data_IF_282090941275
#
_entry.id   IF_282090941275
#
_cell.length_a   1.000
_cell.length_b   1.000
_cell.length_c   1.000
_cell.angle_alpha   90.00
_cell.angle_beta   90.00
_cell.angle_gamma   90.00
#
_symmetry.space_group_name_H-M   'P 1'
#
loop_
_entity.id
_entity.type
_entity.pdbx_description
1 polymer ?
#
# COMPACT_ATOMS: atom_id res chain seq x y z
N UNK A 1 33.31 -10.91 -4.61
CA UNK A 1 32.26 -11.99 -5.49
C UNK A 1 31.97 -11.34 -7.04
N UNK A 2 32.95 -11.30 -8.08
CA UNK A 2 32.16 -10.55 -9.32
C UNK A 2 31.13 -11.53 -9.42
N UNK A 3 30.37 -10.45 -10.44
CA UNK A 3 29.10 -10.98 -11.30
C UNK A 3 28.44 -10.77 -12.71
N UNK A 4 28.28 -11.52 -13.57
CA UNK A 4 27.66 -11.09 -15.07
C UNK A 4 26.54 -10.12 -14.76
N UNK A 5 26.26 -8.93 -15.73
CA UNK A 5 25.51 -8.26 -15.46
C UNK A 5 23.85 -9.00 -15.04
N UNK A 6 23.27 -10.06 -15.44
CA UNK A 6 22.04 -10.51 -15.11
C UNK A 6 22.14 -11.31 -13.49
N UNK A 7 23.40 -11.50 -13.30
CA UNK A 7 23.60 -11.59 -11.54
C UNK A 7 24.21 -13.28 -11.28
N UNK A 8 24.51 -14.20 -12.62
CA UNK A 8 25.64 -14.88 -12.30
C UNK A 8 26.71 -14.89 -11.85
N UNK A 9 26.75 -16.17 -11.11
CA UNK A 9 28.23 -16.13 -9.93
C UNK A 9 29.34 -16.36 -11.69
N UNK A 10 30.73 -15.14 -11.83
CA UNK A 10 32.08 -15.22 -12.85
C UNK A 10 32.66 -16.53 -11.66
N UNK A 11 33.05 -17.25 -12.45
CA UNK A 11 34.12 -18.18 -12.34
C UNK A 11 35.08 -18.69 -12.79
N UNK A 12 35.90 -18.12 -12.35
CA UNK A 12 37.73 -18.44 -12.71
C UNK A 12 38.47 -17.37 -12.24
N UNK A 13 38.16 -16.29 -11.29
CA UNK A 13 39.37 -15.89 -10.76
C UNK A 13 39.38 -15.87 -9.16
N UNK A 14 40.88 -16.15 -8.63
CA UNK A 14 41.86 -16.69 -7.46
C UNK A 14 40.94 -17.87 -6.68
N UNK A 15 41.35 -19.33 -7.38
CA UNK A 15 40.54 -20.27 -6.42
C UNK A 15 41.07 -20.92 -5.06
N UNK A 16 41.16 -19.85 -4.38
CA UNK A 16 41.52 -19.26 -2.62
C UNK A 16 40.16 -19.35 -2.26
N UNK A 17 38.87 -19.99 -1.67
CA UNK A 17 38.14 -19.93 -0.84
C UNK A 17 38.19 -19.60 0.51
N UNK A 18 38.59 -18.33 1.01
CA UNK A 18 39.18 -18.27 2.29
C UNK A 18 37.52 -17.39 2.94
N UNK A 19 36.79 -18.53 3.37
CA UNK A 19 35.36 -18.18 4.25
C UNK A 19 34.23 -18.95 3.84
N UNK A 20 33.67 -18.65 4.72
CA UNK A 20 32.17 -19.37 4.82
C UNK A 20 31.14 -18.81 3.50
N UNK A 21 30.60 -19.49 2.88
CA UNK A 21 30.12 -18.98 1.51
C UNK A 21 28.80 -18.43 2.19
N UNK A 22 28.57 -16.83 1.76
CA UNK A 22 27.46 -16.08 2.28
C UNK A 22 26.11 -15.89 1.55
N UNK A 23 25.23 -16.95 1.72
CA UNK A 23 24.02 -16.59 0.59
C UNK A 23 23.32 -15.63 1.03
N UNK A 24 23.01 -14.96 1.52
CA UNK A 24 22.67 -13.42 1.90
C UNK A 24 23.36 -12.44 1.10
N UNK A 25 22.01 -11.84 0.43
CA UNK A 25 22.42 -10.29 -0.35
C UNK A 25 23.45 -10.61 -1.14
N UNK A 26 23.39 -11.45 -1.93
CA UNK A 26 24.19 -11.84 -3.03
C UNK A 26 24.18 -11.02 -4.54
N UNK A 27 23.19 -10.97 -4.95
CA UNK A 27 22.64 -10.40 -6.20
C UNK A 27 21.25 -9.21 -5.79
N UNK A 28 21.45 -7.87 -5.92
CA UNK A 28 20.96 -6.74 -5.72
C UNK A 28 20.36 -7.07 -3.82
N UNK A 29 20.76 -7.65 -3.75
CA UNK A 29 20.66 -7.83 -1.93
C UNK A 29 19.76 -8.51 -1.72
N UNK A 30 19.25 -9.82 -2.80
CA UNK A 30 18.81 -10.73 -2.47
C UNK A 30 19.19 -12.14 -2.06
N UNK A 31 18.28 -13.03 -1.59
CA UNK A 31 18.66 -14.26 -1.10
C UNK A 31 19.52 -15.53 -2.45
N UNK A 32 20.45 -16.02 -1.99
CA UNK A 32 20.09 -17.33 -3.13
C UNK A 32 19.52 -18.61 -2.75
N UNK A 33 18.60 -19.33 -3.50
CA UNK A 33 18.36 -20.53 -2.87
C UNK A 33 19.12 -21.31 -4.25
N UNK A 34 20.07 -22.45 -3.41
CA UNK A 34 20.45 -23.52 -4.32
C UNK A 34 20.37 -24.66 -4.17
N UNK A 35 19.38 -24.74 -2.73
CA UNK A 35 18.02 -26.19 -2.46
C UNK A 35 17.91 -27.39 -3.98
N UNK A 36 17.77 -27.99 -3.96
CA UNK A 36 17.80 -29.08 -4.89
C UNK A 36 18.40 -28.84 -6.73
N UNK A 37 19.13 -27.73 -6.64
CA UNK A 37 20.05 -27.42 -7.76
C UNK A 37 19.46 -26.40 -8.41
N UNK A 38 18.48 -25.48 -7.74
CA UNK A 38 17.78 -24.30 -8.35
C UNK A 38 18.78 -22.90 -8.73
N UNK A 39 19.70 -22.56 -8.25
CA UNK A 39 20.53 -22.01 -7.98
C UNK A 39 19.75 -20.64 -8.85
N UNK A 40 18.88 -20.06 -8.04
CA UNK A 40 17.85 -18.89 -8.19
C UNK A 40 18.29 -18.25 -7.11
N UNK A 41 17.34 -16.72 -7.56
CA UNK A 41 17.69 -15.36 -6.16
C UNK A 41 15.93 -15.61 -6.17
N UNK A 42 16.25 -15.35 -4.42
CA UNK A 42 14.02 -15.14 -4.27
C UNK A 42 13.82 -14.08 -4.46
N UNK A 43 12.85 -13.39 -5.19
CA UNK A 43 12.57 -11.85 -5.43
C UNK A 43 10.91 -11.73 -5.04
N UNK A 44 11.20 -12.06 -3.62
CA UNK A 44 9.87 -11.99 -2.62
C UNK A 44 8.62 -13.22 -3.39
N UNK A 45 7.81 -13.21 -4.66
CA UNK A 45 7.14 -14.24 -5.16
C UNK A 45 7.42 -15.00 -6.12
N UNK A 46 8.46 -14.19 -6.97
CA UNK A 46 8.84 -14.94 -8.18
C UNK A 46 10.52 -15.59 -8.07
N UNK A 47 11.11 -16.78 -8.40
CA UNK A 47 12.40 -16.83 -8.42
C UNK A 47 12.97 -16.23 -9.50
N UNK A 48 13.85 -15.62 -9.52
CA UNK A 48 14.86 -14.93 -10.41
C UNK A 48 15.63 -16.16 -10.98
N UNK A 49 16.35 -16.51 -12.01
CA UNK A 49 16.94 -17.16 -12.10
C UNK A 49 17.97 -16.70 -13.34
N UNK A 50 19.37 -16.16 -12.84
CA UNK A 50 19.93 -15.55 -13.56
C UNK A 50 20.81 -16.10 -14.47
N UNK A 51 20.86 -17.20 -14.90
CA UNK A 51 21.05 -17.87 -15.74
C UNK A 51 20.77 -17.65 -16.94
N UNK A 52 19.34 -17.52 -16.92
CA UNK A 52 18.34 -17.01 -17.99
C UNK A 52 17.83 -15.47 -18.19
N UNK A 53 18.88 -15.03 -17.18
CA UNK A 53 18.04 -13.66 -16.42
C UNK A 53 16.34 -13.53 -16.81
N UNK A 54 15.78 -14.17 -16.35
CA UNK A 54 14.59 -14.16 -15.93
C UNK A 54 13.53 -14.30 -14.83
N UNK A 55 11.99 -14.01 -14.61
CA UNK A 55 11.65 -15.14 -13.73
C UNK A 55 11.26 -16.01 -14.14
N UNK A 56 10.78 -16.69 -13.13
CA UNK A 56 10.00 -18.31 -13.33
C UNK A 56 8.90 -17.93 -13.24
N UNK A 57 8.06 -16.64 -12.78
CA UNK A 57 6.69 -16.75 -13.02
C UNK A 57 5.89 -15.47 -13.46
N UNK A 58 5.49 -15.24 -14.02
CA UNK A 58 4.51 -14.16 -15.07
C UNK A 58 4.45 -12.92 -14.31
N UNK A 59 4.53 -11.82 -13.93
CA UNK A 59 4.16 -10.56 -12.77
C UNK A 59 2.74 -10.24 -12.85
N UNK A 60 3.05 -9.82 -11.83
CA UNK A 60 1.55 -9.62 -11.15
C UNK A 60 0.70 -8.48 -11.58
N UNK A 61 1.34 -7.77 -11.93
CA UNK A 61 1.39 -6.51 -13.09
C UNK A 61 2.13 -6.04 -14.35
N UNK A 62 1.82 -7.79 -15.03
CA UNK A 62 2.12 -8.15 -16.39
C UNK A 62 1.04 -6.65 -17.54
N UNK A 63 0.10 -6.99 -17.07
CA UNK A 63 -1.08 -6.13 -17.79
C UNK A 63 -0.71 -4.44 -17.61
N UNK A 64 0.49 -4.55 -16.74
CA UNK A 64 0.79 -2.49 -17.13
C UNK A 64 1.95 -2.24 -17.86
N UNK A 65 2.75 -3.56 -18.31
CA UNK A 65 3.82 -2.97 -19.46
C UNK A 65 3.85 -4.22 -20.00
N UNK A 66 2.81 -3.55 -21.11
CA UNK A 66 2.69 -4.23 -22.42
C UNK A 66 3.96 -4.30 -23.51
N UNK A 67 4.91 -3.41 -23.00
CA UNK A 67 6.21 -3.46 -23.89
C UNK A 67 6.96 -4.55 -23.65
N UNK A 68 7.15 -5.06 -22.54
CA UNK A 68 7.90 -6.62 -22.20
C UNK A 68 7.34 -7.55 -21.34
N UNK A 69 7.97 -8.67 -22.15
CA UNK A 69 7.53 -9.95 -21.16
C UNK A 69 7.12 -10.26 -19.38
N UNK A 70 5.71 -11.03 -19.51
CA UNK A 70 5.47 -10.59 -18.33
C UNK A 70 6.25 -11.90 -16.80
N UNK A 71 7.63 -12.14 -17.52
CA UNK A 71 8.70 -12.64 -17.24
C UNK A 71 9.96 -11.83 -17.17
N UNK A 72 9.69 -10.57 -17.24
CA UNK A 72 11.18 -9.85 -17.43
C UNK A 72 11.85 -9.39 -16.60
N UNK A 73 13.14 -9.10 -16.64
CA UNK A 73 13.67 -9.18 -15.00
C UNK A 73 14.46 -7.58 -15.61
N UNK A 74 14.24 -6.74 -14.51
CA UNK A 74 14.91 -5.32 -14.78
C UNK A 74 14.65 -4.27 -16.20
N UNK A 75 13.42 -5.35 -16.38
CA UNK A 75 13.27 -4.73 -17.88
C UNK A 75 14.58 -4.78 -19.17
N UNK A 76 15.63 -5.59 -19.30
CA UNK A 76 16.64 -6.11 -19.46
C UNK A 76 17.23 -5.54 -19.26
N UNK A 77 17.99 -4.48 -18.48
CA UNK A 77 18.99 -3.69 -18.36
C UNK A 77 18.96 -3.97 -16.71
N UNK A 78 19.72 -5.18 -16.32
CA UNK A 78 20.12 -5.09 -14.35
C UNK A 78 21.29 -3.88 -14.43
N UNK A 79 22.12 -3.41 -14.93
CA UNK A 79 23.07 -2.28 -14.40
C UNK A 79 22.44 -1.31 -14.56
N UNK A 80 21.52 -0.69 -14.88
CA UNK A 80 20.76 0.32 -14.71
C UNK A 80 19.39 0.60 -13.66
N UNK A 81 18.68 -0.51 -14.12
CA UNK A 81 17.89 -0.89 -13.27
C UNK A 81 17.56 -1.69 -12.04
N UNK A 82 17.11 -1.20 -11.10
CA UNK A 82 17.21 -2.82 -10.03
C UNK A 82 15.76 -2.80 -9.85
N UNK A 83 15.18 -3.96 -9.48
CA UNK A 83 13.93 -4.74 -9.21
C UNK A 83 13.76 -4.91 -8.10
N UNK A 84 12.45 -3.79 -7.81
CA UNK A 84 12.22 -3.33 -6.85
C UNK A 84 11.27 -4.67 -5.86
N UNK A 85 11.67 -5.12 -4.93
CA UNK A 85 10.72 -6.11 -4.04
C UNK A 85 9.84 -5.28 -2.99
N UNK A 86 8.93 -4.33 -3.41
CA UNK A 86 8.09 -3.77 -2.58
C UNK A 86 8.73 -2.95 -1.78
N UNK A 87 8.71 -2.35 -1.52
CA UNK A 87 9.66 -1.07 -0.62
C UNK A 87 8.34 0.40 -1.02
N UNK A 88 7.02 0.56 -1.74
CA UNK A 88 6.71 0.75 -2.63
C UNK A 88 5.80 1.86 -1.76
N UNK A 89 5.50 1.97 -0.26
CA UNK A 89 5.52 2.52 0.41
C UNK A 89 5.91 3.28 0.89
N UNK A 90 6.47 4.77 1.15
CA UNK A 90 7.40 5.20 1.51
C UNK A 90 6.53 6.60 2.34
N UNK A 91 7.27 7.17 3.71
CA UNK A 91 6.55 8.69 3.82
C UNK A 91 7.78 9.60 3.58
N UNK A 92 7.14 10.83 3.12
CA UNK A 92 7.97 11.97 2.85
C UNK A 92 9.33 11.98 3.90
N UNK A 93 8.67 11.57 4.90
CA UNK A 93 9.53 12.04 6.34
C UNK A 93 9.69 10.53 6.73
N UNK A 94 10.75 10.02 7.81
CA UNK A 94 10.75 9.26 8.74
C UNK A 94 10.14 9.35 9.77
N UNK A 95 9.24 10.65 9.83
CA UNK A 95 8.16 10.52 11.08
C UNK A 95 6.80 10.50 10.52
N UNK A 96 6.27 10.55 9.07
CA UNK A 96 5.23 10.11 8.08
C UNK A 96 5.60 8.31 8.10
N UNK A 97 6.99 7.96 7.87
CA UNK A 97 6.64 6.07 7.95
C UNK A 97 6.68 5.83 9.13
N UNK A 98 7.01 6.43 10.23
CA UNK A 98 6.71 6.27 11.38
C UNK A 98 5.14 6.36 11.85
N UNK A 99 4.36 6.56 11.45
CA UNK A 99 2.86 7.14 11.41
C UNK A 99 2.06 5.90 10.75
N UNK A 100 2.63 6.54 9.55
CA UNK A 100 1.94 5.35 8.46
C UNK A 100 2.05 3.66 9.38
N UNK A 101 3.17 3.02 9.54
CA UNK A 101 3.71 1.80 10.58
C UNK A 101 2.80 1.54 11.71
N UNK A 102 2.67 2.63 12.56
CA UNK A 102 1.65 2.60 13.78
C UNK A 102 0.32 2.06 13.43
N UNK A 103 -0.12 3.33 12.71
CA UNK A 103 -1.77 2.91 11.78
C UNK A 103 -1.82 1.88 11.72
N UNK A 104 -1.34 1.30 10.79
CA UNK A 104 -0.91 -0.45 10.31
C UNK A 104 -1.27 -1.67 11.50
N UNK A 105 0.13 -1.20 11.79
CA UNK A 105 0.11 -2.24 13.48
C UNK A 105 -1.21 -1.78 14.11
N UNK A 106 -2.04 -0.90 14.51
CA UNK A 106 -3.22 -0.72 15.31
C UNK A 106 -3.93 -1.31 14.58
N UNK A 107 -4.41 -1.20 13.74
CA UNK A 107 -5.51 -2.04 12.80
C UNK A 107 -5.78 -3.44 12.78
N UNK A 108 -4.25 -4.33 12.93
CA UNK A 108 -4.20 -5.00 12.99
C UNK A 108 -3.55 -6.05 14.66
N UNK A 109 -3.86 -5.22 15.64
CA UNK A 109 -3.83 -5.12 16.56
C UNK A 109 -3.77 -6.39 17.35
N UNK A 110 -4.67 -7.34 16.77
CA UNK A 110 -5.47 -8.48 17.61
C UNK A 110 -4.86 -9.62 16.79
N UNK A 111 -4.51 -9.79 15.95
CA UNK A 111 -3.18 -10.27 15.12
C UNK A 111 -2.10 -9.86 15.27
N UNK A 112 -1.31 -9.84 16.06
CA UNK A 112 0.65 -9.70 16.72
C UNK A 112 1.49 -10.18 15.38
N UNK A 113 0.79 -11.21 14.66
CA UNK A 113 1.96 -11.97 13.67
C UNK A 113 1.72 -11.06 12.50
N UNK A 114 0.73 -10.23 11.96
CA UNK A 114 0.27 -9.82 10.97
C UNK A 114 0.86 -8.40 11.26
N UNK A 115 0.48 -7.83 12.28
CA UNK A 115 0.76 -6.36 12.76
C UNK A 115 2.17 -6.18 12.74
N UNK A 116 2.89 -7.29 13.12
CA UNK A 116 4.55 -7.24 13.02
C UNK A 116 5.19 -7.66 11.46
N UNK A 117 4.18 -7.75 10.95
CA UNK A 117 4.80 -8.14 9.28
C UNK A 117 5.39 -6.77 8.30
N UNK A 118 4.15 -5.48 8.80
CA UNK A 118 5.08 -4.42 8.17
C UNK A 118 6.09 -3.81 8.79
N UNK A 119 7.26 -3.95 8.23
CA UNK A 119 8.61 -3.34 8.84
C UNK A 119 8.91 -2.41 7.95
N UNK A 120 9.69 -1.47 8.27
CA UNK A 120 10.44 0.15 7.66
C UNK A 120 11.43 0.05 7.71
N UNK A 121 12.38 0.36 7.07
CA UNK A 121 13.54 1.02 7.00
C UNK A 121 13.86 2.31 6.18
N UNK A 122 14.33 3.17 7.22
CA UNK A 122 14.65 5.11 6.95
C UNK A 122 12.64 5.03 6.99
N UNK A 123 12.53 5.60 5.61
CA UNK A 123 11.31 6.12 5.31
C UNK A 123 10.46 5.11 4.18
N UNK A 124 11.19 3.75 3.87
CA UNK A 124 10.45 3.12 2.87
C UNK A 124 10.23 2.17 3.57
N UNK A 125 8.82 1.15 3.35
CA UNK A 125 8.32 0.05 3.99
C UNK A 125 9.74 -1.00 3.45
N UNK A 126 9.90 -2.35 4.12
CA UNK A 126 10.62 -3.17 3.60
C UNK A 126 9.00 -4.05 3.02
N UNK A 127 9.80 -4.63 1.80
CA UNK A 127 9.03 -5.97 0.61
C UNK A 127 8.93 -6.66 1.85
N UNK A 128 7.38 -7.73 1.30
CA UNK A 128 6.89 -8.92 2.22
C UNK A 128 6.70 -9.91 1.33
N UNK A 129 7.79 -10.76 1.79
CA UNK A 129 7.68 -12.05 0.65
C UNK A 129 5.94 -12.70 0.70
N UNK A 130 5.67 -13.90 -0.06
CA UNK A 130 4.18 -14.06 0.15
C UNK A 130 4.08 -14.73 0.98
N UNK A 131 5.02 -15.80 1.25
CA UNK A 131 5.27 -17.11 2.23
C UNK A 131 5.01 -16.53 3.59
N UNK A 132 5.92 -15.20 4.14
CA UNK A 132 5.70 -14.57 5.11
C UNK A 132 4.23 -13.85 5.37
N UNK A 133 3.56 -13.44 4.36
CA UNK A 133 2.49 -13.14 4.46
C UNK A 133 0.95 -13.84 4.62
N UNK A 134 1.30 -15.20 4.06
CA UNK A 134 0.57 -16.54 4.17
C UNK A 134 0.62 -16.34 5.78
N UNK A 135 1.54 -17.15 6.28
CA UNK A 135 1.73 -17.31 7.24
C UNK A 135 1.56 -16.40 8.58
N UNK A 136 1.10 -15.34 7.96
CA UNK A 136 0.74 -14.56 8.80
C UNK A 136 -0.96 -14.12 9.16
N UNK A 137 -1.20 -14.51 8.19
CA UNK A 137 -2.91 -14.42 7.58
C UNK A 137 -3.55 -16.24 7.95
N UNK A 138 -2.77 -16.71 7.92
CA UNK A 138 -3.46 -18.23 7.88
C UNK A 138 -5.01 -18.25 8.19
N UNK A 139 -4.86 -17.48 9.62
CA UNK A 139 -5.81 -17.62 10.90
C UNK A 139 -6.83 -16.95 10.67
N UNK A 140 -6.68 -15.83 9.70
CA UNK A 140 -6.83 -14.55 9.95
C UNK A 140 -8.49 -14.42 9.18
N UNK A 141 -9.39 -14.05 9.75
CA UNK A 141 -10.98 -13.75 8.84
C UNK A 141 -10.68 -13.26 7.33
N UNK A 142 -11.62 -13.40 6.85
CA UNK A 142 -11.60 -13.23 5.26
C UNK A 142 -11.56 -11.38 5.62
N UNK A 143 -12.58 -10.67 6.32
CA UNK A 143 -12.35 -9.15 6.42
C UNK A 143 -10.97 -8.64 6.29
N UNK A 144 -9.93 -9.23 7.67
CA UNK A 144 -8.60 -9.05 7.97
C UNK A 144 -8.00 -9.43 7.15
N UNK A 145 -7.48 -10.79 6.23
CA UNK A 145 -7.40 -10.97 4.97
C UNK A 145 -6.97 -10.31 4.05
N UNK A 146 -8.30 -9.86 3.06
CA UNK A 146 -8.21 -8.59 2.26
C UNK A 146 -7.76 -7.17 2.61
N UNK A 147 -7.89 -6.94 4.28
CA UNK A 147 -7.28 -5.66 4.38
C UNK A 147 -5.79 -5.57 4.34
N UNK A 148 -5.57 -6.66 5.00
CA UNK A 148 -3.89 -7.24 5.28
C UNK A 148 -3.73 -7.37 3.48
N UNK A 149 -3.99 -7.52 2.54
CA UNK A 149 -3.61 -7.69 1.53
C UNK A 149 -3.25 -6.56 0.68
N UNK A 150 -4.63 -5.57 0.53
CA UNK A 150 -4.20 -4.36 0.59
C UNK A 150 -3.05 -3.68 0.69
N UNK A 151 -2.72 -3.54 2.05
CA UNK A 151 -1.37 -3.02 2.47
C UNK A 151 -0.29 -4.07 2.18
N UNK A 152 -0.39 -5.12 2.07
CA UNK A 152 0.39 -5.98 1.32
C UNK A 152 0.71 -5.76 -0.14
N UNK A 153 -0.40 -5.38 -0.70
CA UNK A 153 0.11 -5.13 -2.51
C UNK A 153 0.62 -4.17 -2.50
N UNK A 154 0.38 -2.70 -2.04
CA UNK A 154 0.26 -1.35 -1.76
C UNK A 154 2.46 -1.65 -1.03
N UNK A 155 2.51 -2.50 0.01
CA UNK A 155 4.14 -2.65 -0.03
C UNK A 155 4.27 -2.75 -1.30
N UNK A 156 4.09 -4.30 -1.72
CA UNK A 156 4.83 -4.67 -3.11
C UNK A 156 4.64 -4.17 -4.15
N UNK A 157 3.96 -3.17 -4.60
CA UNK A 157 3.63 -2.51 -5.83
C UNK A 157 4.52 -2.32 -6.90
N UNK A 158 4.36 -2.14 -7.95
CA UNK A 158 5.79 -1.61 -8.59
C UNK A 158 5.29 -0.01 -8.43
N UNK A 159 4.10 0.60 -7.77
CA UNK A 159 4.46 2.22 -7.79
C UNK A 159 4.92 2.57 -6.77
N UNK A 160 5.74 3.62 -6.59
CA UNK A 160 5.84 4.62 -5.49
C UNK A 160 4.12 4.96 -4.66
N UNK A 161 4.34 4.45 -3.75
CA UNK A 161 2.91 5.26 -3.07
C UNK A 161 3.73 6.07 -2.01
N UNK A 162 3.44 7.04 -1.87
CA UNK A 162 4.32 8.26 -1.03
C UNK A 162 3.21 8.62 -0.22
N UNK A 163 3.39 8.55 0.95
CA UNK A 163 2.39 8.90 2.55
C UNK A 163 3.17 10.27 3.49
N UNK A 164 2.25 11.41 3.38
CA UNK A 164 2.28 12.59 4.03
C UNK A 164 0.98 12.11 5.27
N UNK A 165 1.81 11.59 6.20
CA UNK A 165 0.96 11.56 7.66
C UNK A 165 1.06 12.90 8.29
N UNK A 166 0.34 13.73 8.93
CA UNK A 166 0.96 14.99 9.55
C UNK A 166 -0.60 15.11 10.78
N UNK A 167 -0.22 16.09 11.59
CA UNK A 167 -1.04 16.54 12.16
C UNK A 167 -1.85 17.77 11.99
N UNK A 168 -2.77 18.55 12.25
CA UNK A 168 -3.09 19.83 11.70
C UNK A 168 -2.45 20.97 12.17
N UNK A 169 -1.26 20.89 13.27
CA UNK A 169 -0.64 21.59 13.66
C UNK A 169 0.58 21.92 13.06
N UNK A 170 0.96 20.91 11.53
CA UNK A 170 2.15 20.56 11.34
C UNK A 170 2.42 21.38 9.71
N UNK A 171 3.71 21.15 9.85
CA UNK A 171 3.74 21.87 8.27
C UNK A 171 3.53 20.65 7.30
N UNK A 172 3.36 20.67 6.01
CA UNK A 172 3.54 19.59 5.31
C UNK A 172 4.81 19.83 4.63
N UNK A 173 5.45 18.86 4.31
CA UNK A 173 6.95 18.85 3.77
C UNK A 173 7.24 18.49 2.24
N UNK A 174 5.56 18.18 1.61
CA UNK A 174 5.74 17.52 0.53
C UNK A 174 5.41 19.09 -0.24
N UNK A 175 6.08 19.56 -1.79
CA UNK A 175 5.79 20.42 -2.38
C UNK A 175 4.56 20.81 -2.34
N UNK A 176 3.77 20.69 -2.04
CA UNK A 176 2.00 20.70 -2.11
C UNK A 176 1.41 21.85 -2.12
N UNK A 177 2.59 22.79 -1.45
CA UNK A 177 2.72 24.43 -1.67
C UNK A 177 2.13 25.03 -2.97
N UNK A 178 2.37 23.91 -3.74
CA UNK A 178 2.32 24.33 -5.81
C UNK A 178 1.06 24.16 -5.80
N UNK A 179 0.33 23.22 -6.13
CA UNK A 179 -0.97 22.23 -6.19
C UNK A 179 -2.07 23.15 -5.66
N UNK A 180 -2.33 23.77 -4.38
CA UNK A 180 -3.01 24.13 -3.72
C UNK A 180 -3.33 25.02 -2.68
N UNK A 181 -1.76 25.01 -2.30
CA UNK A 181 -1.60 26.70 -1.53
C UNK A 181 -1.60 25.92 -0.13
N UNK A 182 -1.85 24.74 0.27
CA UNK A 182 -1.41 24.24 1.47
C UNK A 182 -0.72 23.94 1.54
N UNK A 183 -0.33 24.41 3.33
CA UNK A 183 1.14 24.58 3.77
C UNK A 183 0.98 24.23 5.27
N UNK A 184 0.31 23.50 6.10
CA UNK A 184 -0.28 22.94 7.10
C UNK A 184 -1.14 21.86 6.93
N UNK A 185 -1.16 21.09 7.98
CA UNK A 185 -2.18 19.92 8.29
C UNK A 185 -3.68 20.51 8.62
N UNK A 186 -3.82 21.84 8.88
CA UNK A 186 -4.70 22.53 9.65
C UNK A 186 -6.20 22.93 8.06
N UNK A 187 -4.81 23.84 7.06
CA UNK A 187 -5.46 24.25 5.95
C UNK A 187 -5.96 23.01 4.99
N UNK A 188 -5.50 21.94 5.34
CA UNK A 188 -5.59 20.83 4.72
C UNK A 188 -7.08 20.27 5.46
N UNK A 189 -7.38 20.29 6.41
CA UNK A 189 -8.73 20.13 7.35
C UNK A 189 -9.69 20.85 7.31
N UNK A 190 -9.09 22.05 7.38
CA UNK A 190 -10.50 23.08 7.21
C UNK A 190 -10.49 23.69 6.13
N UNK A 191 -9.69 23.82 4.75
CA UNK A 191 -9.36 24.65 4.20
C UNK A 191 -8.78 25.76 3.70
N UNK A 192 -8.69 26.70 3.01
CA UNK A 192 -7.69 27.64 2.73
C UNK A 192 -8.88 28.83 3.15
N UNK A 193 -8.64 30.06 3.27
CA UNK A 193 -9.72 31.29 3.77
C UNK A 193 -10.01 31.28 2.41
N UNK A 194 -11.33 31.81 3.15
CA UNK A 194 -12.39 31.34 1.29
C UNK A 194 -12.73 30.27 0.20
N UNK A 195 -12.08 29.22 0.98
CA UNK A 195 -12.20 27.79 -0.03
C UNK A 195 -12.52 26.78 1.42
N UNK A 196 -13.73 26.83 1.32
CA UNK A 196 -14.38 25.88 2.66
C UNK A 196 -13.95 23.78 1.98
N UNK A 197 -12.87 23.59 3.29
CA UNK A 197 -12.49 21.74 2.89
C UNK A 197 -13.32 20.87 3.07
N UNK A 198 -14.76 20.79 2.41
CA UNK A 198 -15.81 19.91 2.37
C UNK A 198 -15.61 18.83 1.37
N UNK A 199 -14.34 19.11 0.73
CA UNK A 199 -13.95 18.01 -0.29
C UNK A 199 -12.63 17.10 0.13
N UNK A 200 -11.72 17.17 1.20
CA UNK A 200 -11.11 16.66 1.38
C UNK A 200 -11.55 15.15 3.08
N UNK A 201 -12.25 15.91 3.80
CA UNK A 201 -12.72 14.49 4.46
C UNK A 201 -11.84 14.52 5.33
N UNK A 202 -10.76 15.52 5.48
CA UNK A 202 -9.51 14.58 6.60
C UNK A 202 -8.12 14.10 5.77
N UNK A 203 -8.29 14.18 4.71
CA UNK A 203 -7.13 13.79 3.43
C UNK A 203 -7.82 14.10 2.29
N UNK A 204 -6.41 13.45 1.45
CA UNK A 204 -6.75 13.30 -0.06
C UNK A 204 -5.15 12.63 -0.61
N UNK A 205 -5.71 11.79 -1.86
CA UNK A 205 -4.45 11.46 -2.57
C UNK A 205 -4.93 12.23 -4.74
N UNK A 206 -3.27 11.76 -4.88
CA UNK A 206 -2.98 12.33 -6.08
C UNK A 206 -2.60 11.61 -6.82
N UNK A 207 -2.44 11.33 -8.17
CA UNK A 207 -1.45 10.56 -9.08
C UNK A 207 -0.34 11.39 -8.94
N UNK A 208 0.87 10.64 -9.30
CA UNK A 208 2.20 11.24 -9.86
C UNK A 208 3.07 10.29 -10.45
N UNK A 209 3.86 10.68 -11.00
CA UNK A 209 4.86 9.84 -12.39
C UNK A 209 5.00 8.72 -11.61
N UNK A 210 5.47 8.47 -10.44
CA UNK A 210 6.09 7.09 -9.95
C UNK A 210 4.88 6.20 -9.35
N UNK A 211 3.46 6.97 -9.11
CA UNK A 211 2.61 6.30 -8.43
C UNK A 211 1.36 7.32 -7.77
N UNK A 212 1.29 6.91 -6.22
CA UNK A 212 0.69 8.28 -5.62
C UNK A 212 0.67 9.19 -4.50
N UNK A 213 0.64 10.04 -4.27
CA UNK A 213 0.93 10.65 -2.71
C UNK A 213 -0.54 10.96 -2.16
N UNK A 214 -0.62 10.41 -0.93
CA UNK A 214 -1.44 10.49 -0.01
C UNK A 214 -1.21 11.38 0.81
N UNK A 215 -2.07 12.27 1.14
CA UNK A 215 -1.78 13.01 2.52
C UNK A 215 -3.33 12.87 3.59
N UNK A 216 -2.96 12.30 4.71
CA UNK A 216 -3.65 12.15 6.08
C UNK A 216 -3.35 12.90 7.19
N UNK A 217 -4.91 13.83 7.50
CA UNK A 217 -4.68 14.35 8.74
C UNK A 217 -5.29 13.79 10.22
N UNK A 218 -3.63 13.07 11.10
CA UNK A 218 -3.90 12.01 11.29
C UNK A 218 -5.24 12.35 13.00
N UNK A 219 -5.16 14.07 12.85
CA UNK A 219 -6.71 14.03 14.24
C UNK A 219 -7.04 15.29 13.37
N UNK A 220 -7.69 14.45 12.24
CA UNK A 220 -9.07 15.35 11.50
C UNK A 220 -10.05 16.08 12.15
N UNK A 221 -10.56 17.10 12.04
CA UNK A 221 -12.05 17.28 13.13
C UNK A 221 -13.21 17.68 12.01
N UNK A 222 -12.79 17.22 10.63
CA UNK A 222 -14.03 17.41 9.71
C UNK A 222 -14.88 16.12 9.71
N UNK A 223 -16.43 16.32 10.00
CA UNK A 223 -17.33 15.64 10.15
C UNK A 223 -17.75 14.77 8.78
N UNK A 224 -17.54 13.74 9.24
CA UNK A 224 -18.12 13.18 8.02
C UNK A 224 -19.78 12.53 7.91
N UNK A 225 -20.55 12.90 7.07
CA UNK A 225 -21.92 13.03 7.12
C UNK A 225 -22.84 11.77 6.27
N UNK A 226 -21.99 10.90 5.79
CA UNK A 226 -22.36 9.56 4.72
C UNK A 226 -22.40 8.46 6.24
N UNK A 227 -22.04 8.62 7.23
CA UNK A 227 -22.13 7.56 7.92
C UNK A 227 -23.46 7.00 8.64
N UNK A 228 -23.39 5.65 8.48
CA UNK A 228 -24.83 5.14 8.97
C UNK A 228 -25.15 4.35 10.34
N UNK A 229 -25.88 3.70 11.08
CA UNK A 229 -26.40 2.91 11.24
C UNK A 229 -27.15 1.66 10.59
N UNK A 230 -26.51 0.59 10.34
CA UNK A 230 -27.57 -0.38 9.41
C UNK A 230 -28.39 -0.83 10.31
N UNK A 231 -28.39 -0.97 11.92
CA UNK A 231 -29.66 -1.13 12.15
C UNK A 231 -30.75 -0.78 12.46
N UNK A 232 -30.83 0.80 12.13
CA UNK A 232 -31.88 1.63 12.20
C UNK A 232 -31.75 3.25 11.36
N UNK A 233 -31.19 2.93 9.72
CA UNK A 233 -30.51 3.43 8.78
C UNK A 233 -30.22 5.08 9.08
N UNK A 234 -29.98 5.35 10.38
CA UNK A 234 -29.98 6.76 10.64
C UNK A 234 -28.60 7.15 10.37
N UNK A 235 -28.37 8.47 10.29
CA UNK A 235 -27.32 8.51 10.18
C UNK A 235 -26.70 8.81 11.53
N UNK A 236 -25.39 9.23 11.79
CA UNK A 236 -24.45 9.49 12.97
C UNK A 236 -23.77 10.96 12.79
N UNK A 237 -24.43 11.56 13.27
CA UNK A 237 -23.66 12.82 13.58
C UNK A 237 -22.52 13.26 13.93
N UNK A 238 -21.56 14.06 13.54
CA UNK A 238 -20.38 14.84 14.43
C UNK A 238 -18.71 13.75 14.67
N UNK A 239 -19.31 12.55 13.63
CA UNK A 239 -18.23 11.54 13.63
C UNK A 239 -16.94 11.88 12.59
N UNK A 240 -16.09 11.77 13.23
CA UNK A 240 -14.80 12.17 12.32
C UNK A 240 -14.31 10.77 12.17
N UNK A 241 -13.09 11.00 10.55
CA UNK A 241 -12.34 9.55 10.49
C UNK A 241 -11.34 9.52 11.50
N UNK A 242 -10.54 8.38 11.91
CA UNK A 242 -9.43 8.02 12.62
C UNK A 242 -8.44 7.81 11.29
N UNK A 243 -7.41 7.87 11.88
CA UNK A 243 -6.01 8.09 11.27
C UNK A 243 -5.86 6.59 10.60
N UNK A 244 -6.09 5.97 11.14
CA UNK A 244 -6.19 4.50 10.42
C UNK A 244 -7.13 4.49 8.80
N UNK A 245 -8.33 4.92 9.42
CA UNK A 245 -9.28 5.14 8.50
C UNK A 245 -9.10 5.60 7.56
N UNK A 246 -8.54 7.08 7.47
CA UNK A 246 -8.32 7.79 6.44
C UNK A 246 -7.18 7.14 5.76
N UNK A 247 -6.26 6.39 6.39
CA UNK A 247 -4.96 5.80 5.72
C UNK A 247 -5.66 4.54 4.70
N UNK A 248 -6.51 3.57 5.36
CA UNK A 248 -7.51 2.83 4.49
C UNK A 248 -8.12 3.59 3.21
N UNK A 249 -8.63 4.78 3.37
CA UNK A 249 -9.70 5.19 2.69
C UNK A 249 -7.92 6.22 1.36
N UNK A 250 -7.44 6.39 1.78
CA UNK A 250 -6.65 7.57 0.69
C UNK A 250 -5.73 6.41 -0.13
N UNK A 251 -4.97 6.22 0.64
CA UNK A 251 -3.44 5.12 0.31
C UNK A 251 -4.10 3.83 -0.45
N UNK A 252 -5.11 2.51 0.17
CA UNK A 252 -5.68 2.00 -0.52
C UNK A 252 -6.79 2.07 -1.51
N UNK A 253 -7.72 3.04 -1.26
CA UNK A 253 -8.82 3.16 -1.17
C UNK A 253 -8.89 4.17 -3.17
N UNK A 254 -7.85 5.24 -2.30
CA UNK A 254 -7.73 6.09 -3.90
C UNK A 254 -6.14 6.11 -4.68
N UNK A 255 -5.21 5.71 -3.70
CA UNK A 255 -3.83 5.50 -4.24
C UNK A 255 -3.70 4.03 -5.02
N UNK A 256 -3.66 3.45 -4.43
CA UNK A 256 -3.41 1.61 -5.07
C UNK A 256 -4.60 1.29 -5.90
N UNK A 257 -5.84 1.57 -5.92
CA UNK A 257 -6.78 1.41 -7.57
C UNK A 257 -6.51 2.33 -8.19
N UNK A 258 -6.25 3.16 -8.78
CA UNK A 258 -5.93 4.38 -9.21
C UNK A 258 -4.64 4.13 -10.77
N UNK A 259 -4.48 3.02 -10.23
CA UNK A 259 -3.34 2.28 -10.98
C UNK A 259 -3.75 0.41 -11.46
N UNK A 260 -4.56 -0.06 -10.77
CA UNK A 260 -4.61 -1.57 -10.73
C UNK A 260 -6.25 -1.47 -11.39
N UNK A 261 -6.54 -1.41 -12.82
CA UNK A 261 -7.52 -1.67 -13.64
C UNK A 261 -8.71 -2.69 -13.51
N UNK A 262 -9.28 -1.94 -12.69
CA UNK A 262 -10.89 -2.85 -12.59
C UNK A 262 -11.49 -1.87 -11.37
N UNK A 263 -12.82 -0.82 -11.32
CA UNK A 263 -13.59 -0.28 -10.89
C UNK A 263 -13.04 1.29 -10.65
N UNK A 264 -13.92 1.75 -9.73
CA UNK A 264 -14.35 3.14 -9.35
C UNK A 264 -13.94 3.26 -7.86
N UNK A 265 -12.90 4.59 -8.28
CA UNK A 265 -11.56 4.32 -6.82
C UNK A 265 -12.91 4.98 -5.76
N UNK A 266 -13.41 5.92 -5.96
CA UNK A 266 -14.22 6.45 -5.06
C UNK A 266 -15.28 5.87 -4.66
N UNK A 267 -15.96 4.03 -5.11
CA UNK A 267 -16.42 3.51 -4.53
C UNK A 267 -15.52 2.76 -3.66
N UNK A 268 -14.33 2.33 -4.01
CA UNK A 268 -13.27 1.70 -3.64
C UNK A 268 -12.48 1.85 -2.27
N UNK A 269 -12.41 3.44 -2.38
CA UNK A 269 -12.00 3.90 -0.90
C UNK A 269 -13.84 4.40 0.48
N UNK A 270 -14.95 4.12 -0.01
CA UNK A 270 -15.71 3.63 0.54
C UNK A 270 -15.92 2.31 1.22
N UNK A 271 -15.53 1.41 0.25
CA UNK A 271 -15.26 0.13 0.21
C UNK A 271 -14.24 -0.38 1.03
N UNK A 272 -12.68 0.34 1.41
CA UNK A 272 -11.93 -0.22 2.41
C UNK A 272 -12.28 0.93 3.62
N UNK A 273 -12.93 1.65 3.84
CA UNK A 273 -13.19 2.52 4.91
C UNK A 273 -13.92 1.74 5.60
N UNK A 274 -15.30 0.89 5.03
CA UNK A 274 -15.89 -0.16 5.66
C UNK A 274 -15.00 -1.50 5.97
N UNK A 275 -14.06 -1.63 5.20
CA UNK A 275 -13.43 -2.93 6.19
C UNK A 275 -12.57 -2.59 6.71
N UNK A 276 -12.13 -1.18 6.88
CA UNK A 276 -11.38 -1.25 7.99
C UNK A 276 -12.05 -1.01 9.61
N UNK A 277 -13.42 -0.87 9.00
CA UNK A 277 -14.43 -0.68 10.68
C UNK A 277 -14.62 -1.77 11.29
N UNK A 278 -14.33 -2.60 9.83
CA UNK A 278 -15.24 -3.88 9.97
C UNK A 278 -13.81 -4.87 10.81
N UNK A 279 -12.96 -4.94 10.61
CA UNK A 279 -11.66 -5.73 10.87
C UNK A 279 -11.28 -4.42 12.28
N UNK A 280 -11.46 -3.47 12.25
CA UNK A 280 -11.20 -2.52 13.62
C UNK A 280 -12.58 -2.65 15.18
N UNK A 281 -13.19 -3.12 14.71
CA UNK A 281 -14.72 -3.01 15.27
C UNK A 281 -14.65 -4.61 15.78
N UNK A 282 -14.98 -5.23 14.66
CA UNK A 282 -15.77 -6.57 14.59
C UNK A 282 -17.23 -6.83 14.34
N UNK A 283 -17.54 -5.31 13.97
CA UNK A 283 -18.89 -4.90 13.68
C UNK A 283 -19.08 -4.53 12.30
N UNK A 284 -20.35 -4.97 11.56
CA UNK A 284 -21.10 -4.24 10.75
C UNK A 284 -21.97 -3.34 11.00
N UNK A 285 -22.18 -2.74 12.13
CA UNK A 285 -23.70 -2.26 12.50
C UNK A 285 -22.96 -0.74 12.33
N UNK A 286 -21.80 0.04 11.97
CA UNK A 286 -21.62 1.13 11.27
C UNK A 286 -20.95 0.91 9.99
N UNK A 287 -21.52 1.37 8.65
CA UNK A 287 -20.92 1.75 7.67
C UNK A 287 -21.11 3.31 7.36
N UNK A 288 -20.12 3.49 6.04
CA UNK A 288 -19.89 4.71 5.13
C UNK A 288 -21.02 4.49 3.96
N UNK A 289 -22.07 5.32 3.43
CA UNK A 289 -23.01 5.19 2.18
C UNK A 289 -22.55 5.95 1.29
N UNK A 290 -21.11 6.46 1.58
CA UNK A 290 -20.17 7.64 0.02
C UNK A 290 -21.40 8.84 -0.35
N UNK A 291 -22.42 8.89 0.27
CA UNK A 291 -23.74 9.63 -0.34
C UNK A 291 -22.88 11.32 0.11
N UNK A 292 -21.78 11.11 0.83
CA UNK A 292 -21.04 12.64 0.72
C UNK A 292 -19.54 12.69 0.48
N UNK A 293 -19.46 11.73 -0.73
CA UNK A 293 -18.08 11.33 -0.82
C UNK A 293 -17.91 12.32 -2.47
N UNK A 294 -16.39 12.80 -2.85
CA UNK A 294 -16.52 13.43 -3.89
C UNK A 294 -16.57 12.34 -5.27
N UNK A 295 -16.83 12.69 -6.38
CA UNK A 295 -16.81 11.96 -7.15
C UNK A 295 -17.72 10.66 -7.46
N UNK A 296 -19.38 11.41 -6.52
CA UNK A 296 -20.65 10.55 -7.38
C UNK A 296 -20.91 9.77 -8.18
N UNK A 297 -21.24 8.78 -9.14
CA UNK A 297 -21.02 8.34 -10.21
C UNK A 297 -22.58 8.34 -11.10
N UNK A 298 -23.56 8.88 -9.97
CA UNK A 298 -24.69 9.22 -10.61
C UNK A 298 -25.93 10.19 -10.04
N UNK A 299 -25.24 10.92 -9.11
CA UNK A 299 -26.20 11.52 -8.22
C UNK A 299 -27.42 10.69 -7.12
N UNK A 300 -26.81 9.55 -7.20
CA UNK A 300 -27.08 8.38 -6.14
C UNK A 300 -26.40 7.53 -4.92
N UNK A 301 -26.73 8.53 -4.20
CA UNK A 301 -26.17 7.77 -2.91
C UNK A 301 -25.51 6.60 -3.08
N UNK A 302 -24.31 5.99 -3.14
CA UNK A 302 -23.46 5.03 -3.10
C UNK A 302 -24.13 3.98 -2.04
N UNK A 303 -25.00 3.46 -1.57
CA UNK A 303 -25.50 2.92 -0.63
C UNK A 303 -25.01 1.30 -0.87
N UNK A 304 -23.73 1.53 -0.08
CA UNK A 304 -23.10 -0.11 0.35
C UNK A 304 -23.26 -0.30 1.43
N UNK A 305 -24.05 -1.73 1.50
CA UNK A 305 -24.88 -2.36 2.79
C UNK A 305 -23.94 -2.67 3.12
N UNK A 306 -23.31 -2.62 4.76
CA UNK A 306 -22.69 -3.17 5.68
C UNK A 306 -22.33 -4.82 5.36
N UNK A 307 -23.36 -5.43 5.19
CA UNK A 307 -23.59 -6.64 5.13
C UNK A 307 -22.59 -7.77 4.09
N UNK A 308 -22.30 -6.71 3.10
CA UNK A 308 -21.87 -7.17 1.67
C UNK A 308 -20.12 -7.94 1.93
N UNK A 309 -19.65 -8.84 2.34
CA UNK A 309 -18.06 -9.28 2.28
C UNK A 309 -17.69 -9.34 0.87
N UNK A 310 -18.51 -9.77 0.12
CA UNK A 310 -17.86 -9.77 -1.85
C UNK A 310 -17.87 -8.46 -2.05
N UNK A 311 -17.10 -7.57 -1.77
CA UNK A 311 -16.50 -5.95 -2.46
C UNK A 311 -15.30 -5.94 -1.83
N UNK A 312 -15.01 -6.38 -1.26
CA UNK A 312 -13.38 -6.00 -1.19
C UNK A 312 -12.96 -6.09 -2.67
N UNK A 313 -12.29 -5.15 -3.35
CA UNK A 313 -11.99 -5.25 -4.12
C UNK A 313 -11.59 -5.93 -4.65
N UNK A 314 -11.60 -6.57 -6.29
CA UNK A 314 -11.59 -7.59 -7.29
C UNK A 314 -9.60 -8.25 -7.19
N UNK A 315 -9.02 -7.20 -7.34
CA UNK A 315 -7.46 -7.16 -7.04
C UNK A 315 -6.76 -7.42 -5.61
N UNK A 316 -7.79 -7.94 -4.26
CA UNK A 316 -7.45 -7.70 -2.84
C UNK A 316 -7.95 -9.47 -2.52
N UNK A 317 -8.25 -10.06 -3.72
CA UNK A 317 -9.40 -11.38 -3.13
C UNK A 317 -7.81 -12.43 -4.14
#
# INVERSE_FOLDING_TARGET
MKLYPFGLKHKGYNNVVNGTENKYKTYQGKEKEEELGKDTYAFGWRDYDPALGRFNKIDRFAEKYYAVTPYHFSANNPIFFKEINGDSIQGVSRKSARRVKREIRKTFRNNKKLARLFKKKGKKFKGISQSDFDDATQNSSTDEKALAQGYFDAVNSSEIHTVEAVKRGEKLKSGLSRINGYTTGKEVDEGLAGRPSTATGGGFNYRTTAGSHTVIIMNSTVPITDYRDNSTGAGVLNRTSSAGELLAHELLGHGLTRYNAGGNQFLNAIQLTNLYQRVTTGSFRFYRDGSSHGGNPAGRGVAIPGTISWQVPLYLR
#
